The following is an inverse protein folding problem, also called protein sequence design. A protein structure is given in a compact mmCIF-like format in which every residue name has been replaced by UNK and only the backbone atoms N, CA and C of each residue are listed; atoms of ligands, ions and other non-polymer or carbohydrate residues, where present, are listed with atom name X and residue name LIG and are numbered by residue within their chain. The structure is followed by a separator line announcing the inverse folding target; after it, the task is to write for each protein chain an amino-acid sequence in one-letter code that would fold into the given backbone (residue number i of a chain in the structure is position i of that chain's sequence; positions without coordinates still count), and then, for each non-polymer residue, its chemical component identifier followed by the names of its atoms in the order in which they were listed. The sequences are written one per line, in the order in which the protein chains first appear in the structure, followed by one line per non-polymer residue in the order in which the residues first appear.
data_IF_175373168906
#
_entry.id   IF_175373168906
#
_cell.length_a   1.000
_cell.length_b   1.000
_cell.length_c   1.000
_cell.angle_alpha   90.00
_cell.angle_beta   90.00
_cell.angle_gamma   90.00
#
_symmetry.space_group_name_H-M   'P 1'
#
loop_
_entity.id
_entity.type
_entity.pdbx_description
1 polymer ?
#
# COMPACT_ATOMS: atom_id res chain seq x y z
N UNK A 1 -5.58 -21.06 10.93
CA UNK A 1 -6.81 -21.44 10.22
C UNK A 1 -6.96 -23.05 9.86
N UNK A 2 -7.98 -23.19 9.60
CA UNK A 2 -8.47 -24.52 9.15
C UNK A 2 -8.42 -25.22 7.91
N UNK A 3 -7.56 -26.07 8.22
CA UNK A 3 -7.30 -26.79 6.25
C UNK A 3 -7.96 -27.56 6.14
N UNK A 4 -8.54 -27.38 4.52
CA UNK A 4 -9.59 -28.55 3.97
C UNK A 4 -8.48 -29.76 3.99
N UNK A 5 -9.47 -31.16 3.95
CA UNK A 5 -9.16 -32.10 3.82
C UNK A 5 -9.52 -32.51 2.20
N UNK A 6 -8.38 -31.61 1.24
CA UNK A 6 -8.03 -31.97 0.14
C UNK A 6 -6.83 -31.41 -0.65
N UNK A 7 -6.16 -32.28 -1.74
CA UNK A 7 -4.86 -32.32 -1.92
C UNK A 7 -4.93 -30.62 -2.58
N UNK A 8 -3.46 -30.58 -1.92
CA UNK A 8 -3.20 -28.68 -2.49
C UNK A 8 -2.97 -28.88 -3.68
N UNK A 9 -3.54 -27.95 -4.82
CA UNK A 9 -2.81 -27.67 -6.27
C UNK A 9 -1.47 -27.04 -6.02
N UNK A 10 -0.51 -26.84 -7.33
CA UNK A 10 0.25 -25.76 -6.67
C UNK A 10 -0.15 -24.30 -6.84
N UNK A 11 0.42 -23.88 -5.84
CA UNK A 11 0.58 -22.19 -5.95
C UNK A 11 0.52 -21.37 -7.21
N UNK A 12 -0.69 -21.06 -7.58
CA UNK A 12 -0.24 -20.17 -9.04
C UNK A 12 0.17 -18.47 -8.56
N UNK A 13 1.11 -18.30 -9.87
CA UNK A 13 1.79 -17.08 -9.62
C UNK A 13 0.98 -15.70 -8.67
N UNK A 14 1.27 -15.33 -7.84
CA UNK A 14 0.80 -14.00 -7.00
C UNK A 14 0.64 -13.04 -7.89
N UNK A 15 -0.84 -12.31 -8.26
CA UNK A 15 -0.74 -11.46 -9.25
C UNK A 15 -0.22 -9.98 -9.09
N UNK A 16 0.46 -9.42 -10.04
CA UNK A 16 1.40 -8.37 -10.65
C UNK A 16 1.27 -7.26 -9.28
N UNK A 17 -0.54 -7.34 -9.46
CA UNK A 17 -0.90 -5.90 -8.47
C UNK A 17 -0.64 -5.80 -6.83
N UNK A 18 -0.36 -7.06 -6.58
CA UNK A 18 -0.05 -7.59 -4.97
C UNK A 18 1.44 -6.78 -4.39
N UNK A 19 1.74 -5.80 -5.84
CA UNK A 19 3.38 -5.11 -5.28
C UNK A 19 2.97 -3.20 -4.84
N UNK A 20 2.26 -2.72 -5.49
CA UNK A 20 1.26 -1.74 -4.66
C UNK A 20 0.96 -1.71 -3.95
N UNK A 21 0.44 -0.58 -3.25
CA UNK A 21 0.12 0.27 -2.03
C UNK A 21 -1.52 0.22 -1.97
N UNK A 22 -1.92 -0.74 -0.85
CA UNK A 22 -3.45 -0.60 -0.28
C UNK A 22 -3.82 0.85 -0.15
N UNK A 23 -4.66 1.67 -0.82
CA UNK A 23 -5.36 2.35 -0.91
C UNK A 23 -6.56 2.50 0.08
N UNK A 24 -6.99 1.78 0.54
CA UNK A 24 -8.09 1.77 1.44
C UNK A 24 -7.73 2.07 2.65
N UNK A 25 -6.44 1.60 2.98
CA UNK A 25 -6.05 0.76 4.57
C UNK A 25 -6.37 1.82 5.60
N UNK A 26 -6.82 1.45 6.54
CA UNK A 26 -6.71 3.05 7.22
C UNK A 26 -5.64 3.41 8.11
N UNK A 27 -4.61 2.88 7.87
CA UNK A 27 -3.46 3.30 8.25
C UNK A 27 -3.20 4.57 7.26
N UNK A 28 -3.52 4.59 6.09
CA UNK A 28 -3.36 5.87 5.04
C UNK A 28 -4.61 6.45 4.95
N UNK A 29 -5.95 6.59 6.26
CA UNK A 29 -6.68 6.94 6.05
C UNK A 29 -8.11 6.85 5.43
N UNK A 30 -8.10 5.26 5.35
CA UNK A 30 -8.99 4.92 4.25
C UNK A 30 -10.06 4.59 5.78
N UNK A 31 -11.61 4.79 5.42
CA UNK A 31 -12.65 4.77 5.97
C UNK A 31 -14.07 4.07 5.23
N UNK A 32 -14.42 3.18 6.43
CA UNK A 32 -15.98 3.30 5.86
C UNK A 32 -16.66 3.85 6.07
N UNK A 33 -17.53 4.53 5.29
CA UNK A 33 -18.67 5.74 5.88
C UNK A 33 -19.83 5.41 5.42
N UNK A 34 -20.73 4.14 5.64
CA UNK A 34 -21.31 3.36 5.26
C UNK A 34 -21.56 2.27 4.94
N UNK A 35 -22.42 1.54 5.84
CA UNK A 35 -22.72 -0.02 5.75
C UNK A 35 -24.37 -0.56 6.41
N UNK A 36 -24.64 -0.77 5.32
CA UNK A 36 -26.15 -1.45 5.49
C UNK A 36 -26.76 -2.04 6.57
N UNK A 37 -25.71 -2.97 7.59
CA UNK A 37 -25.88 -3.93 8.51
C UNK A 37 -23.79 -4.01 8.91
N UNK A 38 -24.32 -4.18 10.53
CA UNK A 38 -22.69 -4.77 10.97
C UNK A 38 -22.88 -4.98 12.53
N UNK A 39 -23.67 -6.20 12.15
CA UNK A 39 -24.90 -6.96 13.30
C UNK A 39 -23.38 -7.66 14.22
N UNK A 40 -22.87 -8.77 13.43
CA UNK A 40 -21.78 -9.83 14.15
C UNK A 40 -20.28 -9.13 14.48
N UNK A 41 -20.18 -8.17 13.24
CA UNK A 41 -18.84 -7.85 13.38
C UNK A 41 -18.80 -6.37 12.04
N UNK A 42 -18.17 -5.28 12.84
CA UNK A 42 -18.08 -3.98 12.17
C UNK A 42 -16.98 -3.93 10.61
N UNK A 43 -17.82 -3.34 9.82
CA UNK A 43 -17.07 -3.22 8.50
C UNK A 43 -15.85 -2.41 8.41
N UNK A 44 -16.15 -1.83 9.16
CA UNK A 44 -14.60 -0.72 9.78
C UNK A 44 -13.04 -1.98 10.07
N UNK A 45 -13.38 -3.08 10.26
CA UNK A 45 -12.87 -4.06 10.37
C UNK A 45 -11.80 -4.52 8.98
N UNK A 46 -12.60 -4.24 7.77
CA UNK A 46 -12.46 -4.68 6.49
C UNK A 46 -11.21 -3.93 6.30
N UNK A 47 -10.86 -2.57 6.63
CA UNK A 47 -9.73 -1.95 6.19
C UNK A 47 -8.12 -1.77 7.11
N UNK A 48 -8.79 -2.94 7.78
CA UNK A 48 -7.45 -2.95 9.31
C UNK A 48 -5.95 -3.48 8.21
N UNK A 49 -4.98 -2.89 8.65
CA UNK A 49 -3.32 -3.37 7.97
C UNK A 49 -3.37 -4.96 8.01
N UNK A 50 -3.28 -5.05 9.68
CA UNK A 50 -2.84 -6.64 10.53
C UNK A 50 -3.52 -7.76 9.81
N UNK A 51 -3.14 -8.86 9.35
CA UNK A 51 -3.77 -10.03 9.06
C UNK A 51 -5.03 -10.44 10.14
N UNK A 52 -6.19 -10.63 9.75
CA UNK A 52 -7.38 -11.13 10.15
C UNK A 52 -7.11 -12.19 10.92
N UNK A 53 -7.88 -12.11 12.21
CA UNK A 53 -7.64 -12.84 13.74
C UNK A 53 -8.32 -13.60 14.00
N UNK A 54 -8.36 -15.05 14.75
CA UNK A 54 -9.82 -16.03 15.00
C UNK A 54 -9.27 -16.54 16.85
N UNK A 55 -10.01 -16.09 17.31
CA UNK A 55 -10.03 -16.26 19.03
C UNK A 55 -11.07 -16.93 19.57
N UNK A 56 -10.83 -18.28 19.15
CA UNK A 56 -12.05 -19.65 19.51
C UNK A 56 -13.02 -19.43 20.71
N UNK A 57 -12.97 -18.98 21.70
CA UNK A 57 -13.42 -19.31 23.12
C UNK A 57 -13.91 -17.26 22.75
N UNK A 58 -14.18 -16.66 22.12
CA UNK A 58 -14.24 -14.96 22.57
C UNK A 58 -15.93 -14.99 21.69
N UNK A 59 -16.60 -14.21 22.38
CA UNK A 59 -18.34 -14.27 22.23
C UNK A 59 -18.35 -12.49 22.03
N UNK A 60 -19.25 -11.88 21.43
CA UNK A 60 -19.90 -10.53 21.79
C UNK A 60 -21.38 -10.71 22.55
N UNK A 61 -22.00 -9.96 22.80
CA UNK A 61 -23.38 -10.22 22.93
C UNK A 61 -24.55 -10.29 21.39
N UNK A 62 -23.35 -9.88 20.54
CA UNK A 62 -24.31 -10.06 19.52
C UNK A 62 -23.93 -11.29 18.56
N UNK A 63 -23.09 -12.16 18.96
CA UNK A 63 -22.39 -13.87 18.53
C UNK A 63 -21.15 -13.86 18.83
N UNK A 64 -20.30 -14.50 17.72
CA UNK A 64 -19.51 -15.05 17.92
C UNK A 64 -18.43 -13.74 17.36
N UNK A 65 -17.37 -13.23 18.15
CA UNK A 65 -16.14 -12.30 17.37
C UNK A 65 -15.72 -12.65 16.38
N UNK A 66 -15.38 -11.70 15.52
CA UNK A 66 -14.75 -11.89 14.34
C UNK A 66 -14.03 -10.63 14.08
N UNK A 67 -13.06 -11.50 13.21
CA UNK A 67 -12.28 -9.95 13.12
C UNK A 67 -12.42 -9.65 11.02
N UNK A 68 -13.44 -9.09 11.08
CA UNK A 68 -14.11 -8.92 9.91
C UNK A 68 -15.14 -7.90 9.69
N UNK A 69 -15.48 -7.75 9.01
CA UNK A 69 -17.50 -7.33 8.51
C UNK A 69 -18.17 -8.36 8.36
N UNK A 70 -19.31 -8.78 9.30
CA UNK A 70 -20.40 -9.76 8.51
C UNK A 70 -21.57 -9.17 9.67
N UNK A 71 -22.19 -9.45 8.72
CA UNK A 71 -23.52 -9.22 8.52
C UNK A 71 -24.72 -10.23 9.38
N UNK A 72 -25.91 -9.85 9.40
CA UNK A 72 -27.00 -10.39 9.96
C UNK A 72 -27.61 -11.12 8.59
N UNK A 73 -27.83 -13.05 8.90
CA UNK A 73 -28.39 -13.35 7.89
C UNK A 73 -29.62 -12.85 7.42
N UNK A 74 -29.48 -12.64 6.29
CA UNK A 74 -30.95 -11.75 5.05
C UNK A 74 -31.90 -12.27 5.21
N UNK A 75 -33.28 -12.37 5.54
CA UNK A 75 -34.54 -12.57 4.76
C UNK A 75 -35.41 -12.23 4.42
N UNK A 76 -34.85 -11.02 4.03
CA UNK A 76 -35.69 -9.59 2.73
C UNK A 76 -34.63 -9.89 1.47
N UNK A 77 -35.62 -8.91 0.68
CA UNK A 77 -34.92 -8.56 -0.39
C UNK A 77 -33.64 -7.75 -0.53
N UNK A 78 -32.93 -7.96 -1.52
CA UNK A 78 -31.60 -7.53 -1.73
C UNK A 78 -30.37 -7.99 -1.36
N UNK A 79 -29.34 -7.15 -1.04
CA UNK A 79 -28.10 -7.51 -0.67
C UNK A 79 -27.31 -6.45 0.52
N UNK A 80 -26.21 -7.03 1.03
CA UNK A 80 -25.62 -5.90 2.37
C UNK A 80 -24.73 -5.18 1.39
N UNK A 81 -24.64 -3.78 1.73
CA UNK A 81 -23.09 -3.53 1.13
C UNK A 81 -22.67 -2.02 1.70
N UNK A 82 -21.22 -1.80 1.60
CA UNK A 82 -21.15 -0.67 2.52
C UNK A 82 -20.03 0.47 1.37
N UNK A 83 -19.97 1.24 1.98
CA UNK A 83 -18.93 2.58 1.45
C UNK A 83 -17.90 2.83 1.63
N UNK A 84 -16.62 2.44 1.31
CA UNK A 84 -15.52 3.17 1.55
C UNK A 84 -14.89 3.94 1.14
N UNK A 85 -14.13 5.05 1.27
CA UNK A 85 -13.97 5.96 1.09
C UNK A 85 -12.53 5.68 1.54
N UNK A 86 -11.24 6.16 0.28
CA UNK A 86 -10.09 5.41 0.11
C UNK A 86 -9.09 6.77 0.69
N UNK A 87 -8.14 6.45 1.41
CA UNK A 87 -7.22 7.17 2.11
C UNK A 87 -6.35 7.60 1.21
N UNK A 88 -6.19 7.08 0.25
CA UNK A 88 -5.35 7.74 -0.91
C UNK A 88 -5.89 7.30 -2.40
N UNK A 89 -6.56 8.77 -2.65
CA UNK A 89 -7.39 8.54 -4.21
C UNK A 89 -6.59 8.56 -4.99
N UNK A 90 -6.44 7.20 -5.97
CA UNK A 90 -5.79 6.93 -6.97
C UNK A 90 -6.45 5.65 -8.18
N UNK A 91 -5.80 5.36 -8.65
CA UNK A 91 -5.96 4.66 -10.04
C UNK A 91 -5.72 2.74 -9.34
N UNK A 92 -6.56 2.53 -9.48
CA UNK A 92 -7.51 0.84 -8.75
C UNK A 92 -6.68 -0.13 -9.97
N UNK A 93 -5.74 -0.95 -9.51
CA UNK A 93 -5.20 -2.02 -9.96
C UNK A 93 -5.34 -3.77 -9.90
N UNK A 94 -5.80 -3.73 -9.08
CA UNK A 94 -6.28 -5.01 -8.25
C UNK A 94 -7.07 -4.73 -6.67
N UNK A 95 -8.02 -5.76 -6.07
CA UNK A 95 -8.50 -5.91 -5.49
C UNK A 95 -8.43 -7.36 -4.88
N UNK A 96 -8.18 -7.70 -3.14
CA UNK A 96 -7.97 -8.44 -2.37
C UNK A 96 -9.48 -8.71 -1.59
N UNK A 97 -10.38 -9.87 -2.06
CA UNK A 97 -11.26 -9.70 -1.15
C UNK A 97 -11.15 -10.90 -0.30
N UNK A 98 -10.28 -10.92 1.13
CA UNK A 98 -9.96 -12.03 1.97
C UNK A 98 -11.32 -12.48 2.88
N UNK A 99 -11.74 -13.67 2.62
CA UNK A 99 -12.52 -14.47 3.63
C UNK A 99 -12.24 -15.44 4.84
N UNK A 100 -11.22 -14.87 5.45
CA UNK A 100 -10.42 -15.72 6.70
C UNK A 100 -11.19 -16.04 7.81
N UNK A 101 -11.29 -17.45 7.69
CA UNK A 101 -12.27 -17.20 9.25
C UNK A 101 -13.89 -17.66 8.17
N UNK A 102 -14.51 -17.06 7.97
CA UNK A 102 -15.29 -17.06 7.21
C UNK A 102 -15.68 -18.84 6.46
N UNK A 103 -15.86 -19.75 7.08
CA UNK A 103 -15.59 -21.14 5.84
C UNK A 103 -16.93 -21.51 5.72
N UNK A 104 -17.76 -20.97 5.87
CA UNK A 104 -19.70 -21.38 5.86
C UNK A 104 -20.44 -20.25 6.25
N UNK A 105 -20.01 -18.56 5.90
CA UNK A 105 -20.88 -17.72 6.36
C UNK A 105 -20.24 -16.83 5.76
N UNK A 106 -19.24 -17.10 4.43
CA UNK A 106 -19.34 -15.92 3.67
C UNK A 106 -19.81 -15.91 2.80
N UNK A 107 -20.18 -14.38 1.92
CA UNK A 107 -20.87 -14.32 0.84
C UNK A 107 -20.65 -14.91 0.04
N UNK A 108 -21.55 -15.78 -0.50
CA UNK A 108 -21.51 -16.38 -1.79
C UNK A 108 -20.78 -15.52 -2.98
N UNK A 109 -21.36 -14.43 -3.49
CA UNK A 109 -20.76 -13.35 -4.21
C UNK A 109 -20.39 -12.30 -3.95
N UNK A 110 -19.60 -11.24 -4.21
CA UNK A 110 -19.17 -9.83 -4.20
C UNK A 110 -19.48 -8.86 -5.62
N UNK A 111 -19.02 -8.41 -5.38
CA UNK A 111 -18.94 -7.12 -6.60
C UNK A 111 -18.72 -5.25 -6.12
N UNK A 112 -17.96 -4.81 -6.38
CA UNK A 112 -17.23 -3.75 -6.68
C UNK A 112 -17.14 -2.63 -7.36
N UNK A 113 -17.94 -1.47 -7.25
CA UNK A 113 -17.85 -0.27 -7.60
C UNK A 113 -17.17 1.30 -6.99
N UNK A 114 -17.32 2.29 -7.86
CA UNK A 114 -15.99 3.01 -7.81
C UNK A 114 -16.63 4.38 -8.40
N UNK A 115 -16.50 5.20 -7.54
CA UNK A 115 -17.00 6.91 -7.97
C UNK A 115 -15.62 7.56 -7.49
N UNK A 116 -15.47 8.50 -8.24
CA UNK A 116 -14.81 10.51 -8.08
C UNK A 116 -16.15 11.21 -7.33
N UNK A 117 -15.93 10.91 -5.94
CA UNK A 117 -16.06 12.35 -5.21
C UNK A 117 -15.42 13.11 -5.96
N UNK A 118 -15.35 14.63 -5.96
CA UNK A 118 -15.21 16.12 -6.18
C UNK A 118 -14.77 16.31 -4.13
N UNK A 119 -15.85 16.47 -3.38
CA UNK A 119 -15.98 16.69 -1.65
C UNK A 119 -16.68 15.35 -1.52
N UNK A 120 -15.81 15.22 -0.14
CA UNK A 120 -16.56 13.41 0.71
C UNK A 120 -17.45 14.47 1.30
N UNK A 121 -18.71 12.96 1.20
CA UNK A 121 -19.83 13.31 2.00
C UNK A 121 -19.57 13.58 3.62
N UNK A 122 -20.81 14.04 3.96
CA UNK A 122 -20.56 14.73 5.25
C UNK A 122 -21.28 13.48 5.70
N UNK A 123 -21.49 12.76 5.85
CA UNK A 123 -22.06 11.56 6.70
C UNK A 123 -20.75 10.60 6.96
N UNK A 124 -20.53 10.41 8.04
CA UNK A 124 -19.77 9.30 8.59
C UNK A 124 -20.27 8.43 9.80
N UNK A 125 -19.81 7.38 10.04
CA UNK A 125 -19.92 6.48 10.75
C UNK A 125 -18.94 6.71 12.18
N UNK A 126 -19.49 6.51 13.15
CA UNK A 126 -18.60 6.95 14.54
C UNK A 126 -18.58 5.47 15.49
N UNK A 127 -17.97 5.27 16.02
CA UNK A 127 -17.40 4.19 17.04
C UNK A 127 -17.54 2.76 16.77
N UNK A 128 -18.02 2.30 17.29
CA UNK A 128 -17.89 0.57 17.67
C UNK A 128 -19.49 0.47 16.36
N UNK A 129 -19.77 -0.31 15.38
CA UNK A 129 -21.30 -0.28 15.58
C UNK A 129 -21.58 -1.86 15.18
N UNK A 130 -20.92 -2.77 15.89
CA UNK A 130 -21.11 -3.70 16.47
C UNK A 130 -22.80 -3.58 16.77
N UNK A 131 -23.89 -4.92 16.13
CA UNK A 131 -25.27 -4.96 16.44
C UNK A 131 -26.08 -3.66 15.79
N UNK A 132 -25.29 -2.93 14.99
CA UNK A 132 -26.65 -1.65 14.07
C UNK A 132 -26.52 -1.99 13.18
N UNK A 133 -27.52 -1.63 12.33
CA UNK A 133 -28.07 -1.82 11.24
C UNK A 133 -28.09 0.13 10.51
N UNK A 134 -28.01 0.30 9.57
CA UNK A 134 -28.38 1.39 8.64
C UNK A 134 -29.53 1.58 9.11
N UNK A 135 -29.63 3.14 9.65
CA UNK A 135 -31.24 3.73 10.60
C UNK A 135 -31.61 4.92 8.96
N UNK A 136 -32.78 4.93 9.18
CA UNK A 136 -33.46 5.36 7.92
C UNK A 136 -32.76 6.73 7.02
N UNK A 137 -32.64 7.37 8.15
CA UNK A 137 -31.71 8.81 7.76
C UNK A 137 -30.44 8.73 7.15
N UNK A 138 -29.29 7.51 7.68
CA UNK A 138 -28.29 7.27 7.14
C UNK A 138 -28.39 6.52 5.63
N UNK A 139 -29.63 5.83 5.22
CA UNK A 139 -30.54 5.27 3.67
C UNK A 139 -30.48 6.43 3.38
N UNK A 140 -31.00 7.34 3.34
CA UNK A 140 -31.56 9.14 2.90
C UNK A 140 -30.23 9.45 2.33
N UNK A 141 -29.34 9.66 3.47
CA UNK A 141 -28.34 10.33 3.07
C UNK A 141 -27.39 10.11 2.10
N UNK A 142 -27.08 8.38 2.11
CA UNK A 142 -26.22 7.64 1.28
C UNK A 142 -26.76 7.69 -0.15
N UNK A 143 -28.28 7.53 -0.05
CA UNK A 143 -28.76 7.12 -1.53
C UNK A 143 -28.77 8.70 -2.76
N UNK A 144 -28.17 10.07 -1.84
CA UNK A 144 -27.71 11.12 -2.59
C UNK A 144 -26.54 11.10 -3.64
N UNK A 145 -25.96 9.83 -3.30
CA UNK A 145 -24.48 9.79 -3.83
C UNK A 145 -24.68 8.62 -4.96
N UNK A 146 -25.49 7.71 -5.49
CA UNK A 146 -25.84 7.18 -6.10
C UNK A 146 -25.14 6.36 -7.03
N UNK A 147 -24.92 5.65 -5.53
CA UNK A 147 -23.25 4.89 -5.38
C UNK A 147 -24.15 3.62 -6.49
N UNK A 148 -25.31 2.78 -6.30
CA UNK A 148 -25.64 1.83 -7.43
C UNK A 148 -25.16 1.83 -8.88
N UNK A 149 -24.97 3.21 -9.45
CA UNK A 149 -25.10 3.84 -10.64
C UNK A 149 -23.44 3.74 -10.76
N UNK A 150 -22.74 3.67 -9.91
CA UNK A 150 -21.24 3.51 -10.05
C UNK A 150 -20.24 2.77 -10.90
N UNK A 151 -19.48 2.99 -12.21
CA UNK A 151 -18.98 2.26 -12.45
C UNK A 151 -18.53 0.47 -11.52
N UNK A 152 -18.60 -0.54 -12.29
CA UNK A 152 -18.13 -1.52 -11.78
C UNK A 152 -16.83 -1.73 -12.08
N UNK A 153 -16.01 -1.83 -10.75
CA UNK A 153 -14.44 -2.31 -10.72
C UNK A 153 -14.26 -4.19 -11.05
N UNK A 154 -14.85 -4.55 -10.37
CA UNK A 154 -15.82 -6.17 -10.45
C UNK A 154 -16.72 -6.26 -10.80
N UNK A 155 -17.56 -6.98 -11.39
CA UNK A 155 -18.99 -7.47 -11.53
C UNK A 155 -19.13 -8.69 -10.56
N UNK A 156 -20.64 -8.91 -10.59
CA UNK A 156 -20.80 -10.43 -9.86
C UNK A 156 -20.24 -11.20 -9.59
N UNK A 157 -19.11 -11.51 -8.58
CA UNK A 157 -18.15 -12.81 -8.78
C UNK A 157 -18.04 -13.63 -7.49
N UNK A 158 -17.93 -14.86 -7.96
CA UNK A 158 -17.87 -15.96 -7.10
C UNK A 158 -16.76 -15.90 -5.74
N UNK A 159 -16.98 -15.76 -4.58
CA UNK A 159 -16.07 -15.80 -3.21
C UNK A 159 -15.89 -17.25 -3.09
N UNK A 160 -14.34 -17.64 -2.68
CA UNK A 160 -14.46 -18.67 -1.99
C UNK A 160 -13.99 -19.10 -0.41
N UNK A 161 -14.48 -19.87 0.45
CA UNK A 161 -14.38 -19.75 1.36
C UNK A 161 -13.42 -19.75 2.77
N UNK A 162 -13.13 -18.78 3.60
CA UNK A 162 -12.33 -18.60 4.74
C UNK A 162 -11.42 -19.75 4.72
N UNK A 163 -10.83 -20.66 3.91
CA UNK A 163 -9.73 -21.53 4.87
C UNK A 163 -7.86 -21.13 3.97
N UNK A 164 -7.55 -21.28 4.67
CA UNK A 164 -5.97 -20.65 4.82
C UNK A 164 -5.59 -20.78 3.56
N UNK A 165 -5.84 -21.78 2.14
CA UNK A 165 -5.31 -22.04 0.88
C UNK A 165 -6.23 -21.15 -0.29
N UNK A 166 -7.30 -20.52 0.42
CA UNK A 166 -8.45 -20.23 -1.17
C UNK A 166 -8.90 -18.95 -0.15
N UNK A 167 -8.74 -18.60 0.77
CA UNK A 167 -9.46 -17.08 1.46
C UNK A 167 -9.67 -16.06 0.94
N UNK A 168 -7.99 -15.79 0.28
CA UNK A 168 -7.75 -14.61 -1.25
C UNK A 168 -8.53 -14.90 -2.25
N UNK A 169 -9.31 -13.91 -2.46
CA UNK A 169 -9.87 -13.47 -3.78
C UNK A 169 -9.40 -12.40 -4.41
N UNK A 170 -8.60 -12.73 -5.75
CA UNK A 170 -7.89 -11.69 -6.26
C UNK A 170 -8.62 -11.45 -7.36
N UNK A 171 -8.85 -10.10 -7.42
CA UNK A 171 -9.71 -9.76 -9.61
C UNK A 171 -8.27 -8.48 -9.39
N UNK A 172 -8.12 -8.73 -11.05
CA UNK A 172 -7.23 -7.64 -11.25
C UNK A 172 -8.04 -6.59 -12.27
N UNK A 173 -7.98 -5.12 -12.33
CA UNK A 173 -9.18 -4.41 -12.70
C UNK A 173 -8.30 -3.31 -13.18
N UNK A 174 -8.85 -3.55 -14.67
CA UNK A 174 -8.75 -2.40 -15.84
C UNK A 174 -9.47 -1.57 -15.44
N UNK A 175 -9.37 -0.43 -14.80
CA UNK A 175 -10.18 0.97 -14.33
C UNK A 175 -8.88 2.14 -14.52
N UNK A 176 -8.97 3.34 -15.53
CA UNK A 176 -8.12 4.01 -15.61
C UNK A 176 -8.43 5.34 -15.17
N UNK A 177 -9.85 5.83 -14.78
CA UNK A 177 -10.03 6.99 -13.86
C UNK A 177 -9.77 6.90 -12.33
N UNK A 178 -9.59 7.81 -12.02
CA UNK A 178 -8.90 8.63 -10.56
C UNK A 178 -10.25 7.75 -9.76
N UNK A 179 -10.14 7.21 -8.47
CA UNK A 179 -11.16 6.67 -7.71
C UNK A 179 -10.64 7.05 -6.41
N UNK A 180 -11.92 7.64 -5.74
CA UNK A 180 -12.13 7.98 -3.96
C UNK A 180 -12.27 7.09 -3.10
N UNK A 181 -13.72 6.46 -3.93
CA UNK A 181 -14.62 5.97 -2.96
C UNK A 181 -14.91 4.50 -3.98
N UNK A 182 -14.95 3.62 -3.26
CA UNK A 182 -15.44 1.85 -2.74
C UNK A 182 -17.35 2.32 -2.88
N UNK A 183 -17.56 1.01 -3.83
CA UNK A 183 -19.09 0.52 -3.03
C UNK A 183 -18.95 -1.02 -3.13
N UNK A 184 -18.73 -2.04 -1.66
CA UNK A 184 -18.44 -3.30 -1.75
C UNK A 184 -19.94 -4.10 -1.85
N UNK A 185 -20.42 -4.87 -2.35
CA UNK A 185 -21.72 -5.37 -1.99
C UNK A 185 -21.52 -6.70 -1.87
N UNK A 186 -21.77 -7.62 -0.94
CA UNK A 186 -22.07 -9.02 -0.63
C UNK A 186 -23.75 -9.34 -0.53
N UNK A 187 -23.67 -10.24 -1.65
CA UNK A 187 -24.64 -11.10 -2.20
C UNK A 187 -25.21 -12.12 -0.85
N UNK A 188 -26.21 -12.44 -0.42
CA UNK A 188 -26.98 -11.56 -0.06
C UNK A 188 -26.43 -11.14 0.97
N UNK A 189 -25.61 -11.34 2.18
CA UNK A 189 -25.25 -11.54 3.20
C UNK A 189 -24.07 -12.63 3.53
N UNK A 190 -23.11 -12.27 4.91
CA UNK A 190 -22.39 -12.90 5.57
C UNK A 190 -20.90 -12.39 5.95
N UNK A 191 -19.83 -12.73 5.67
CA UNK A 191 -18.77 -12.09 6.30
C UNK A 191 -17.68 -12.25 5.54
N UNK A 192 -16.68 -10.83 5.59
CA UNK A 192 -15.51 -10.95 4.75
C UNK A 192 -14.29 -10.15 6.07
N UNK A 193 -13.39 -11.03 5.94
CA UNK A 193 -12.90 -10.49 6.90
C UNK A 193 -11.79 -8.96 6.08
N UNK A 194 -11.16 -9.00 5.11
CA UNK A 194 -10.21 -8.02 4.72
C UNK A 194 -10.62 -7.36 3.41
N UNK A 195 -10.93 -6.38 2.99
CA UNK A 195 -10.74 -5.51 1.70
C UNK A 195 -9.16 -4.92 1.34
N UNK A 196 -8.58 -5.48 0.51
CA UNK A 196 -7.15 -4.18 -0.04
C UNK A 196 -7.74 -3.95 -1.40
N UNK A 197 -6.85 -3.01 -1.43
CA UNK A 197 -7.52 -2.16 -2.67
C UNK A 197 -6.07 -1.39 -3.63
N UNK A 198 -5.35 -2.54 -4.26
CA UNK A 198 -3.79 -2.18 -4.35
C UNK A 198 -3.85 -0.90 -5.63
N UNK A 199 -3.47 -0.11 -5.60
CA UNK A 199 -3.30 0.89 -6.63
C UNK A 199 -1.77 2.11 -6.46
N UNK A 200 -2.17 2.84 -7.49
CA UNK A 200 -1.59 4.20 -7.24
C UNK A 200 -2.05 5.59 -7.49
N UNK A 201 -1.43 5.82 -5.93
CA UNK A 201 -2.26 7.23 -6.03
C UNK A 201 -2.15 8.12 -6.84
N UNK A 202 -3.02 9.09 -6.86
CA UNK A 202 -3.12 10.16 -7.90
C UNK A 202 -2.96 11.59 -7.25
N UNK A 203 -2.14 12.43 -6.90
CA UNK A 203 -2.41 13.98 -7.01
C UNK A 203 -2.58 14.78 -8.09
N UNK A 204 -3.61 15.93 -7.34
CA UNK A 204 -3.80 16.73 -8.52
C UNK A 204 -2.43 17.86 -8.44
N UNK A 205 -1.61 17.65 -9.66
CA UNK A 205 -0.24 18.46 -9.82
C UNK A 205 -0.61 19.32 -10.04
N UNK A 206 -1.95 19.99 -10.40
CA UNK A 206 -1.81 21.62 -10.92
C UNK A 206 -2.52 22.52 -9.35
N UNK A 207 -2.91 21.65 -8.37
CA UNK A 207 -2.96 22.29 -6.84
C UNK A 207 -1.48 22.68 -6.11
N UNK A 208 -0.77 21.83 -6.96
CA UNK A 208 0.44 22.07 -6.38
C UNK A 208 1.41 23.07 -6.71
N UNK A 209 1.81 23.96 -6.15
CA UNK A 209 2.91 24.96 -6.06
C UNK A 209 4.60 24.16 -6.92
N UNK A 210 4.72 25.16 -7.67
CA UNK A 210 5.78 25.09 -8.33
C UNK A 210 7.17 25.32 -7.54
N UNK A 211 7.11 26.17 -6.47
CA UNK A 211 8.01 26.65 -5.01
C UNK A 211 7.72 25.49 -4.14
N UNK A 212 6.88 25.35 -3.65
CA UNK A 212 6.58 23.79 -2.83
C UNK A 212 7.51 23.05 -3.00
N UNK A 213 7.89 22.43 -1.74
CA UNK A 213 8.61 21.10 -1.42
C UNK A 213 7.91 20.51 -1.05
N UNK A 214 8.00 19.11 -1.59
CA UNK A 214 7.10 17.89 -1.50
C UNK A 214 7.42 16.59 -1.52
N UNK A 215 7.26 15.94 -1.08
CA UNK A 215 7.77 14.64 -0.76
C UNK A 215 7.39 13.62 -2.24
N UNK A 216 8.31 13.76 -3.36
CA UNK A 216 7.87 13.56 -4.49
C UNK A 216 8.25 11.61 -4.94
N UNK A 217 8.58 11.39 -3.68
CA UNK A 217 8.51 9.77 -3.68
C UNK A 217 7.27 9.56 -2.67
N UNK A 218 6.65 10.23 -2.17
CA UNK A 218 5.51 9.54 -1.36
C UNK A 218 4.69 8.93 -2.55
N UNK A 219 3.93 7.57 -1.45
CA UNK A 219 2.93 6.87 -1.87
C UNK A 219 1.15 7.92 -2.25
N UNK A 220 1.06 9.09 -1.49
CA UNK A 220 0.33 9.99 -1.77
C UNK A 220 0.66 10.92 -3.35
N UNK A 221 1.84 11.09 -3.25
CA UNK A 221 2.21 11.82 -4.61
C UNK A 221 2.03 10.98 -5.92
N UNK A 222 1.39 9.47 -5.52
CA UNK A 222 2.41 8.55 -6.67
C UNK A 222 3.32 7.74 -6.62
N UNK A 223 4.32 7.68 -5.53
CA UNK A 223 5.26 7.20 -6.08
C UNK A 223 5.33 5.74 -5.55
N UNK A 224 6.07 5.00 -6.44
CA UNK A 224 5.60 3.37 -6.50
C UNK A 224 6.86 2.60 -6.38
N UNK A 225 6.99 1.61 -5.34
CA UNK A 225 7.85 0.47 -5.28
C UNK A 225 7.74 -0.36 -6.78
N UNK A 226 8.98 -0.13 -7.70
CA UNK A 226 9.01 -0.93 -9.43
C UNK A 226 9.96 -2.14 -9.00
N UNK A 227 11.17 -2.17 -8.01
CA UNK A 227 11.89 -3.73 -7.98
C UNK A 227 12.73 -3.32 -6.83
N UNK A 228 12.94 -4.13 -6.27
CA UNK A 228 13.98 -4.77 -5.12
C UNK A 228 14.74 -5.85 -5.52
N UNK A 229 16.04 -5.92 -4.23
CA UNK A 229 16.53 -6.93 -4.23
C UNK A 229 16.17 -8.34 -3.54
N UNK A 230 15.39 -7.97 -2.32
CA UNK A 230 15.13 -8.29 -1.13
C UNK A 230 14.17 -8.17 -0.30
N UNK A 231 13.20 -8.73 0.12
CA UNK A 231 11.98 -8.50 0.78
C UNK A 231 11.59 -9.75 2.05
N UNK A 232 12.56 -9.88 2.82
CA UNK A 232 12.45 -11.04 4.22
C UNK A 232 12.01 -10.70 5.10
N UNK A 233 11.53 -9.26 5.39
CA UNK A 233 9.96 -8.55 5.96
C UNK A 233 10.13 -7.51 5.50
N UNK A 234 8.46 -7.21 6.03
CA UNK A 234 7.83 -6.09 5.12
C UNK A 234 8.26 -5.84 3.80
N UNK A 235 7.90 -4.60 3.30
CA UNK A 235 7.81 -4.44 1.63
C UNK A 235 8.63 -3.21 1.40
N UNK A 236 9.62 -3.14 0.51
CA UNK A 236 10.25 -1.79 0.00
C UNK A 236 9.37 -0.59 0.10
N UNK A 237 7.90 -0.89 -0.65
CA UNK A 237 6.58 -0.09 -0.61
C UNK A 237 6.32 1.01 0.84
N UNK A 238 6.43 0.21 1.77
CA UNK A 238 6.21 0.60 3.52
C UNK A 238 6.86 2.31 3.35
N UNK A 239 8.11 1.66 2.37
CA UNK A 239 9.21 3.23 2.98
C UNK A 239 8.27 4.38 2.59
N UNK A 240 7.95 4.19 1.46
CA UNK A 240 6.99 5.38 1.00
C UNK A 240 5.66 5.61 1.63
N UNK A 241 5.12 5.11 2.49
CA UNK A 241 4.11 5.21 3.35
C UNK A 241 3.71 6.52 4.19
N UNK A 242 2.79 6.36 4.80
CA UNK A 242 2.42 7.99 5.40
C UNK A 242 3.29 7.78 6.83
N UNK A 243 3.62 9.28 7.41
CA UNK A 243 3.98 8.85 8.99
C UNK A 243 5.63 8.51 8.54
N UNK A 244 5.26 8.11 10.08
CA UNK A 244 6.54 7.66 10.40
C UNK A 244 6.17 5.61 10.70
N UNK A 245 6.73 4.71 10.51
CA UNK A 245 6.78 3.46 10.45
C UNK A 245 6.29 3.07 11.95
N UNK A 246 5.06 2.30 12.49
CA UNK A 246 4.73 2.24 13.30
C UNK A 246 5.35 1.34 14.27
N UNK A 247 6.08 0.34 13.65
CA UNK A 247 6.85 -0.75 13.92
C UNK A 247 7.87 -1.16 12.70
N UNK A 248 8.26 -2.84 12.94
CA UNK A 248 9.51 -3.24 11.69
C UNK A 248 9.08 -3.39 10.38
N UNK A 249 7.53 -4.26 11.14
CA UNK A 249 6.87 -4.80 9.68
C UNK A 249 6.22 -4.16 9.11
N UNK A 250 6.06 -2.57 9.57
CA UNK A 250 5.95 -1.13 8.42
C UNK A 250 7.01 -0.65 8.03
N UNK A 251 7.71 -1.13 7.54
CA UNK A 251 9.42 -0.73 7.16
C UNK A 251 9.58 -1.85 5.86
N UNK A 252 10.99 -2.06 5.34
CA UNK A 252 11.63 -2.72 4.82
C UNK A 252 13.02 -3.36 5.17
N UNK A 253 12.71 -4.89 5.14
CA UNK A 253 14.06 -5.30 5.96
C UNK A 253 14.27 -6.38 4.70
N UNK A 254 15.44 -7.13 4.47
CA UNK A 254 16.49 -7.60 4.00
C UNK A 254 16.91 -8.93 4.91
N UNK A 255 16.75 -10.07 4.09
CA UNK A 255 17.58 -11.28 4.75
C UNK A 255 19.19 -10.54 5.25
N UNK A 256 19.60 -11.33 6.23
CA UNK A 256 21.03 -11.45 6.38
C UNK A 256 22.42 -11.73 4.99
N UNK A 257 23.16 -11.30 4.72
CA UNK A 257 23.65 -11.96 3.19
C UNK A 257 24.46 -12.31 4.22
N UNK A 258 24.93 -13.53 3.36
CA UNK A 258 25.82 -14.99 3.60
C UNK A 258 27.17 -14.77 3.27
N UNK A 259 27.70 -13.77 2.23
CA UNK A 259 28.80 -13.72 1.66
C UNK A 259 29.76 -12.23 2.65
N UNK A 260 29.15 -12.09 4.10
CA UNK A 260 29.60 -11.34 4.50
C UNK A 260 30.96 -11.69 4.72
N UNK A 261 32.02 -10.96 5.57
CA UNK A 261 33.47 -11.29 5.64
C UNK A 261 33.54 -11.59 6.92
N UNK A 262 34.74 -12.99 7.05
CA UNK A 262 34.94 -13.05 8.69
C UNK A 262 35.29 -12.23 9.89
N UNK A 263 36.21 -10.95 9.21
CA UNK A 263 36.75 -10.15 9.48
C UNK A 263 36.14 -8.83 8.86
N UNK A 264 35.18 -7.67 9.76
CA UNK A 264 34.92 -6.64 9.10
C UNK A 264 36.20 -6.10 8.89
N UNK A 265 35.67 -4.67 8.09
CA UNK A 265 36.87 -3.23 8.03
C UNK A 265 36.41 -2.32 7.79
N UNK A 266 36.36 -1.00 8.24
CA UNK A 266 35.96 0.23 7.84
C UNK A 266 36.50 0.87 7.42
N UNK A 267 36.57 2.04 6.86
CA UNK A 267 36.96 2.97 5.82
C UNK A 267 37.54 3.89 7.04
N UNK A 268 37.64 5.33 6.49
CA UNK A 268 38.30 6.52 7.09
C UNK A 268 37.48 6.70 7.88
N UNK A 269 36.09 7.06 7.10
CA UNK A 269 34.55 7.09 7.89
C UNK A 269 33.93 6.53 8.50
N UNK A 270 34.50 5.38 9.26
CA UNK A 270 33.75 4.86 9.69
C UNK A 270 32.76 3.47 8.95
N UNK A 271 32.50 3.69 7.49
CA UNK A 271 31.75 2.74 6.60
C UNK A 271 32.23 1.41 6.73
N UNK A 272 31.09 0.28 6.89
CA UNK A 272 31.79 -1.14 6.34
C UNK A 272 32.35 -1.41 5.04
N UNK A 273 33.44 -1.84 4.57
CA UNK A 273 33.90 -2.23 3.58
C UNK A 273 33.48 -4.51 3.29
N UNK A 274 32.10 -4.17 2.70
CA UNK A 274 31.50 -5.36 2.80
C UNK A 274 31.01 -5.94 1.22
N UNK A 275 31.50 -6.90 0.48
CA UNK A 275 30.71 -7.28 -0.85
C UNK A 275 29.35 -7.09 -0.63
N UNK A 276 28.62 -6.67 -1.87
CA UNK A 276 27.57 -7.09 -1.86
C UNK A 276 26.52 -5.63 -1.03
N UNK A 277 25.23 -5.67 -1.31
CA UNK A 277 24.55 -4.73 -1.07
C UNK A 277 22.73 -5.14 -1.36
N UNK A 278 21.77 -4.77 -0.83
CA UNK A 278 20.61 -4.36 -1.03
C UNK A 278 19.84 -3.25 -1.84
N UNK A 279 19.00 -3.52 -2.43
CA UNK A 279 18.12 -2.17 -2.90
C UNK A 279 16.94 -2.53 -3.25
N UNK A 280 15.95 -0.90 -3.35
CA UNK A 280 14.87 -0.61 -4.09
C UNK A 280 14.87 0.59 -4.77
N UNK A 281 13.82 0.46 -5.63
CA UNK A 281 13.74 0.94 -6.62
C UNK A 281 12.48 1.58 -6.50
N UNK A 282 12.51 3.00 -7.06
CA UNK A 282 10.74 4.14 -7.06
C UNK A 282 10.97 4.94 -8.11
N UNK A 283 9.53 5.03 -8.36
CA UNK A 283 9.63 6.08 -9.48
C UNK A 283 8.60 6.90 -8.87
N UNK A 284 9.32 8.25 -8.78
CA UNK A 284 8.51 9.06 -8.07
C UNK A 284 6.94 9.73 -9.03
N UNK A 285 6.37 10.37 -7.91
CA UNK A 285 5.21 10.48 -8.33
C UNK A 285 5.07 11.92 -9.24
N UNK A 286 6.21 12.29 -9.36
CA UNK A 286 6.19 13.34 -10.24
C UNK A 286 7.35 13.68 -10.71
N UNK A 287 8.20 13.82 -11.55
CA UNK A 287 9.55 14.58 -12.18
C UNK A 287 9.46 15.88 -11.18
N UNK A 288 10.87 15.93 -10.60
CA UNK A 288 11.33 17.09 -9.83
C UNK A 288 12.83 16.97 -9.43
N UNK A 289 13.07 18.28 -9.03
CA UNK A 289 14.58 18.05 -8.64
C UNK A 289 14.51 18.59 -6.88
N UNK A 290 15.69 17.41 -6.30
CA UNK A 290 15.54 17.04 -5.18
C UNK A 290 16.08 18.11 -4.57
N UNK A 291 16.11 18.51 -3.38
CA UNK A 291 16.44 19.71 -2.23
C UNK A 291 17.04 18.74 -1.19
N UNK A 292 16.14 18.05 -0.55
CA UNK A 292 16.58 17.07 1.01
C UNK A 292 16.11 15.60 0.74
N UNK A 293 17.03 14.79 1.47
CA UNK A 293 16.36 13.32 1.36
C UNK A 293 16.44 13.01 2.92
N UNK A 294 15.55 12.02 3.59
CA UNK A 294 15.14 11.49 4.19
C UNK A 294 15.69 9.74 4.59
N UNK A 295 16.43 9.30 5.28
CA UNK A 295 16.44 7.50 5.70
C UNK A 295 16.08 8.03 6.85
N UNK A 296 14.66 6.95 7.14
CA UNK A 296 14.50 6.43 8.55
C UNK A 296 15.03 5.32 8.91
N UNK A 297 15.45 5.00 10.08
CA UNK A 297 15.52 4.05 10.32
C UNK A 297 15.11 3.09 11.50
N UNK A 298 13.77 4.01 12.48
CA UNK A 298 13.04 3.28 12.90
C UNK A 298 12.66 2.32 13.51
N UNK A 299 12.51 1.93 14.76
CA UNK A 299 12.35 0.66 15.07
C UNK A 299 13.42 -0.48 14.71
N UNK A 300 14.16 -0.29 13.74
CA UNK A 300 15.40 -0.91 13.48
C UNK A 300 16.48 -0.67 14.30
N UNK A 301 16.38 -1.41 15.62
CA UNK A 301 17.65 -0.96 16.63
C UNK A 301 19.11 -1.64 16.49
N UNK A 302 18.80 -3.11 15.97
CA UNK A 302 20.20 -4.10 15.96
C UNK A 302 20.53 -4.14 14.51
N UNK A 303 19.18 -4.12 13.45
CA UNK A 303 19.48 -4.88 12.49
C UNK A 303 19.06 -3.74 11.44
N UNK A 304 19.25 -2.52 11.42
CA UNK A 304 19.84 -1.06 10.77
C UNK A 304 20.78 -1.59 9.43
N UNK A 305 21.13 -1.00 8.39
CA UNK A 305 21.80 -1.23 7.64
C UNK A 305 23.03 -0.58 8.19
N UNK A 306 24.09 -0.77 7.75
CA UNK A 306 25.81 0.11 8.05
C UNK A 306 25.74 1.62 7.22
N UNK A 307 24.96 1.83 5.95
CA UNK A 307 25.42 2.84 5.28
C UNK A 307 24.25 2.63 3.95
N UNK A 308 24.01 3.51 3.80
CA UNK A 308 23.01 3.52 2.51
C UNK A 308 23.81 4.73 1.57
N UNK A 309 23.11 4.52 0.33
CA UNK A 309 22.91 5.74 -0.16
C UNK A 309 21.85 5.61 -1.71
N UNK A 310 21.97 6.96 -2.73
CA UNK A 310 20.50 7.13 -3.11
C UNK A 310 21.16 7.15 -4.90
N UNK A 311 20.67 6.68 -5.56
CA UNK A 311 20.90 6.54 -6.99
C UNK A 311 19.62 7.40 -8.03
N UNK A 312 20.09 7.92 -8.36
CA UNK A 312 18.85 8.91 -9.72
C UNK A 312 18.79 8.08 -10.88
N UNK A 313 17.84 8.70 -11.81
CA UNK A 313 17.88 8.85 -13.27
C UNK A 313 16.53 9.38 -13.56
N UNK A 314 16.84 10.14 -14.80
CA UNK A 314 15.23 10.42 -15.52
C UNK A 314 15.26 9.53 -16.45
N UNK A 315 14.19 8.69 -16.93
CA UNK A 315 13.39 7.60 -18.10
C UNK A 315 12.05 8.18 -18.42
N UNK A 316 12.56 7.66 -19.89
CA UNK A 316 11.11 7.83 -20.63
C UNK A 316 10.17 6.74 -20.27
N UNK A 317 8.89 6.37 -20.50
CA UNK A 317 8.32 5.51 -20.50
C UNK A 317 8.80 3.61 -21.17
N UNK A 318 9.83 4.36 -21.90
CA UNK A 318 10.51 3.26 -22.84
C UNK A 318 11.65 2.58 -22.16
N UNK A 319 12.63 4.16 -21.40
CA UNK A 319 13.57 3.53 -21.09
C UNK A 319 13.05 2.74 -19.20
N UNK A 320 12.20 3.12 -18.94
CA UNK A 320 11.63 2.49 -17.73
C UNK A 320 10.98 1.10 -17.94
N UNK A 321 10.56 0.54 -19.49
CA UNK A 321 10.01 -0.85 -20.00
C UNK A 321 11.22 -1.32 -19.91
N UNK A 322 12.39 -0.85 -20.57
CA UNK A 322 13.43 -1.69 -20.64
C UNK A 322 14.24 -1.84 -19.54
N UNK A 323 14.21 -1.04 -18.60
CA UNK A 323 14.43 -1.67 -16.96
C UNK A 323 13.58 -2.14 -16.23
N UNK A 324 12.72 -2.24 -16.30
CA UNK A 324 11.85 -3.58 -15.69
C UNK A 324 12.01 -5.27 -16.27
N UNK A 325 12.23 -5.05 -17.80
CA UNK A 325 12.51 -5.95 -18.52
C UNK A 325 14.38 -6.71 -17.98
N UNK A 326 14.64 -5.76 -17.42
CA UNK A 326 16.14 -5.99 -16.94
C UNK A 326 15.83 -6.28 -15.68
N UNK A 327 15.12 -6.35 -15.01
CA UNK A 327 14.91 -6.46 -13.63
C UNK A 327 15.63 -5.32 -12.98
N UNK A 328 15.82 -3.90 -13.01
CA UNK A 328 16.65 -3.09 -13.05
C UNK A 328 18.16 -3.41 -12.55
N UNK A 329 19.23 -4.37 -13.23
CA UNK A 329 20.05 -4.49 -12.99
C UNK A 329 21.23 -3.68 -13.80
N UNK A 330 20.32 -3.08 -14.88
CA UNK A 330 20.85 -2.05 -16.30
C UNK A 330 20.39 -1.13 -16.01
N UNK A 331 20.80 0.28 -15.98
CA UNK A 331 20.31 1.50 -16.01
C UNK A 331 21.61 3.07 -15.61
N UNK A 332 21.38 3.81 -16.28
CA UNK A 332 22.07 5.22 -16.45
C UNK A 332 21.94 5.45 -14.97
N UNK A 333 22.23 4.82 -13.98
CA UNK A 333 22.22 5.54 -12.74
C UNK A 333 23.59 6.55 -12.16
N UNK A 334 22.60 7.45 -11.75
CA UNK A 334 23.76 8.59 -11.40
C UNK A 334 23.60 8.89 -9.73
N UNK A 335 24.73 9.21 -8.88
CA UNK A 335 24.87 9.34 -7.24
C UNK A 335 23.71 10.15 -7.23
N UNK A 336 22.80 10.46 -6.39
CA UNK A 336 22.43 11.74 -6.01
C UNK A 336 23.14 12.01 -4.56
N UNK A 337 23.02 10.75 -3.62
CA UNK A 337 23.51 10.72 -2.44
C UNK A 337 24.60 9.91 -2.25
N UNK A 338 26.00 10.41 -1.85
CA UNK A 338 26.84 9.18 -1.37
C UNK A 338 27.13 8.60 -0.49
N UNK A 339 27.43 7.55 -0.25
CA UNK A 339 27.57 6.69 0.95
C UNK A 339 27.37 7.32 1.61
N UNK A 340 26.21 7.23 2.89
CA UNK A 340 26.43 7.84 4.32
C UNK A 340 26.20 6.93 5.20
N UNK A 341 26.66 7.25 6.42
CA UNK A 341 26.49 5.76 7.85
C UNK A 341 25.39 6.21 8.35
N UNK A 342 24.95 4.78 8.63
CA UNK A 342 23.34 5.13 9.34
C UNK A 342 23.67 4.74 10.48
N UNK A 343 22.35 5.10 11.22
CA UNK A 343 22.80 4.93 13.36
C UNK A 343 21.53 4.34 13.10
N UNK A 344 20.92 3.66 14.58
CA UNK A 344 20.30 3.05 14.70
C UNK A 344 19.24 3.39 15.30
N UNK A 345 17.61 3.50 14.87
CA UNK A 345 16.36 3.90 15.01
C UNK A 345 16.48 5.63 15.07
N UNK A 346 16.97 5.79 13.76
CA UNK A 346 17.11 7.38 13.78
C UNK A 346 16.92 7.89 12.12
N UNK A 347 16.02 9.12 12.08
CA UNK A 347 15.96 10.20 10.90
C UNK A 347 17.06 10.70 10.52
N UNK A 348 18.02 10.09 9.38
CA UNK A 348 19.02 10.81 8.78
C UNK A 348 18.51 12.11 7.34
N UNK A 349 18.42 12.95 7.70
CA UNK A 349 18.38 13.82 7.00
C UNK A 349 19.38 14.34 6.31
N UNK A 350 19.41 14.74 4.93
CA UNK A 350 20.57 15.36 4.01
C UNK A 350 19.63 16.14 3.19
N UNK A 351 20.52 17.44 3.05
CA UNK A 351 19.59 18.81 2.33
C UNK A 351 20.79 18.94 0.85
N UNK A 352 20.66 19.52 0.27
CA UNK A 352 20.96 19.88 -0.57
C UNK A 352 22.65 19.86 -1.09
N UNK A 353 23.61 20.46 0.19
CA UNK A 353 25.01 19.93 0.11
C UNK A 353 25.51 18.74 0.44
N UNK A 354 25.03 18.25 0.63
CA UNK A 354 25.43 16.27 0.48
C UNK A 354 24.70 15.91 -0.50
N UNK A 355 23.94 17.03 -1.30
CA UNK A 355 23.44 15.92 -3.01
C UNK A 355 24.35 16.25 -4.25
N UNK A 356 24.39 15.07 -5.18
CA UNK A 356 25.26 15.40 -5.98
C UNK A 356 24.54 15.82 -7.68
N UNK A 357 23.32 15.90 -7.22
CA UNK A 357 22.66 16.42 -8.18
C UNK A 357 21.83 17.28 -8.52
N UNK A 358 21.40 18.09 -9.80
CA UNK A 358 20.74 19.79 -9.12
C UNK A 358 19.59 19.76 -10.24
N UNK A 359 19.97 18.58 -11.16
CA UNK A 359 18.60 18.62 -12.71
C UNK A 359 17.52 17.81 -12.48
N UNK A 360 16.30 17.78 -12.77
CA UNK A 360 14.96 16.87 -12.40
C UNK A 360 15.45 15.11 -12.62
N UNK A 361 14.67 14.52 -11.93
CA UNK A 361 15.11 12.81 -11.93
C UNK A 361 13.56 12.42 -11.72
N UNK A 362 13.15 11.35 -12.47
CA UNK A 362 12.36 10.70 -12.33
C UNK A 362 12.04 9.34 -11.61
N UNK A 363 13.03 8.95 -11.04
CA UNK A 363 13.46 7.35 -10.64
C UNK A 363 14.55 7.47 -9.96
N UNK A 364 14.47 6.47 -7.99
CA UNK A 364 15.83 6.54 -7.08
C UNK A 364 15.57 5.41 -7.10
N UNK A 365 16.68 4.79 -6.78
CA UNK A 365 17.35 3.61 -6.16
C UNK A 365 17.99 3.94 -4.92
N UNK A 366 17.41 3.57 -3.82
CA UNK A 366 18.11 3.24 -2.50
C UNK A 366 18.79 2.01 -2.27
N UNK A 367 19.83 2.26 -2.01
CA UNK A 367 21.09 1.34 -1.90
C UNK A 367 21.29 1.41 -0.37
N UNK A 368 21.74 0.33 0.49
CA UNK A 368 21.57 -0.18 1.77
C UNK A 368 23.12 -1.48 1.35
N UNK A 369 23.66 -1.15 2.74
CA UNK A 369 24.93 -1.97 2.65
C UNK A 369 25.17 -2.46 4.29
N UNK A 370 25.72 -3.78 4.17
CA UNK A 370 25.47 -5.10 3.43
C UNK A 370 24.02 -4.93 3.32
N UNK A 371 22.82 -4.73 4.47
CA UNK A 371 21.66 -5.42 4.37
C UNK A 371 21.35 -5.04 5.81
N UNK A 372 20.10 -4.91 5.85
CA UNK A 372 18.88 -4.76 6.90
C UNK A 372 17.78 -4.08 6.91
N UNK A 373 17.22 -3.18 7.73
CA UNK A 373 16.16 -2.50 8.02
C UNK A 373 15.94 -1.11 7.44
N UNK A 374 14.96 -0.31 6.56
CA UNK A 374 14.86 0.92 6.52
C UNK A 374 13.68 0.86 6.88
N UNK A 375 12.59 2.08 7.94
CA UNK A 375 11.50 2.64 7.90
C UNK A 375 10.96 3.53 6.84
N UNK A 376 11.53 4.72 6.46
CA UNK A 376 10.96 5.47 5.25
C UNK A 376 12.20 6.18 4.87
N UNK A 377 11.57 6.37 3.09
CA UNK A 377 12.50 7.27 2.82
C UNK A 377 11.99 8.35 2.72
N UNK A 378 12.28 9.41 2.19
CA UNK A 378 11.85 10.64 1.44
C UNK A 378 12.54 11.76 0.55
N UNK A 379 12.01 12.20 -0.18
CA UNK A 379 12.54 12.80 -1.43
C UNK A 379 11.73 14.35 -1.33
N UNK A 380 12.01 15.55 -0.55
CA UNK A 380 11.47 16.56 -0.57
C UNK A 380 12.23 17.09 -1.72
N UNK A 381 11.12 17.97 -2.90
CA UNK A 381 11.56 18.56 -3.99
C UNK A 381 10.85 19.52 -4.24
N UNK A 382 10.94 19.86 -5.74
CA UNK A 382 10.52 20.96 -6.27
C UNK A 382 9.13 19.82 -7.85
N UNK A 383 8.63 19.52 -7.79
CA UNK A 383 7.79 19.44 -9.18
C UNK A 383 8.32 20.06 -10.23
N UNK A 384 8.41 19.75 -11.68
CA UNK A 384 9.09 20.33 -12.74
C UNK A 384 8.03 20.08 -13.93
N UNK A 385 7.49 21.16 -14.61
CA UNK A 385 7.00 20.72 -15.89
C UNK A 385 7.36 19.56 -16.59
N UNK A 386 6.53 19.01 -16.93
CA UNK A 386 7.08 17.88 -17.96
C UNK A 386 7.91 18.39 -19.53
N UNK A 387 7.99 19.35 -19.97
CA UNK A 387 8.66 19.87 -20.82
C UNK A 387 9.79 20.30 -20.92
N UNK A 388 10.01 20.53 -19.65
CA UNK A 388 11.59 20.75 -19.26
C UNK A 388 12.58 19.46 -19.41
N UNK A 389 11.91 18.29 -19.44
CA UNK A 389 12.66 16.93 -19.45
C UNK A 389 13.01 16.55 -20.94
N UNK A 390 12.75 17.83 -22.53
CA UNK A 390 13.15 17.39 -23.87
C UNK A 390 13.96 18.80 -23.94
N UNK A 391 14.11 19.68 -23.15
CA UNK A 391 15.24 20.79 -23.69
C UNK A 391 16.88 20.31 -22.71
N UNK A 392 16.87 19.63 -22.28
CA UNK A 392 18.00 19.19 -21.31
C UNK A 392 18.65 17.99 -21.63
N UNK A 393 18.19 17.53 -23.20
CA UNK A 393 18.72 16.60 -24.06
C UNK A 393 19.85 16.74 -25.25
#
# INVERSE_FOLDING_TARGET
MAERRTALAAPAAEPDFLLFNDLACETVGGRVIFATDEWFAPAANLLKRAPPQFIADEFTEFGKWMDGWETRRKRTPGHDWCIIQLGVAGRIHGVDVDTSFFTGNHPPFVSVQAGHLEEPPTFNLEGDRTGAAASHAELVAVAKLHSEAWPELVGVSELKPGYLDCCHNYFKVNFKQRVTHLRLNMYPDGGISRMRVYGVGQTDWTSVSLHQDVDLVALTNGGVCLGYSNAHFGHPRNMIGLGRAANMADGWETARRLDRPKKLKVDGQGVLQVPGCEWAVFGLGHCGVISSIEVDTNHFRGNFPDSCRVEACALTPEDEGRSVRTKWNSGKWEVLLPSQKLRPHHRHVYDTAALTLTHPITHVRLVIAPDGGVSRLRLWGRAVNHETLASTR
#
